data_IF_615574833345
#
_entry.id   IF_615574833345
#
_cell.length_a   1.000
_cell.length_b   1.000
_cell.length_c   1.000
_cell.angle_alpha   90.00
_cell.angle_beta   90.00
_cell.angle_gamma   90.00
#
_symmetry.space_group_name_H-M   'P 1'
#
loop_
_entity.id
_entity.type
_entity.pdbx_description
1 polymer ?
#
# COMPACT_ATOMS: atom_id res chain seq x y z
N UNK A 1 14.36 11.22 -23.25
CA UNK A 1 12.98 10.79 -22.64
C UNK A 1 13.61 9.89 -21.92
N UNK A 2 12.96 9.71 -20.45
CA UNK A 2 13.50 8.71 -19.39
C UNK A 2 12.39 7.76 -19.40
N UNK A 3 12.81 6.11 -19.94
CA UNK A 3 11.54 5.12 -20.09
C UNK A 3 11.23 5.59 -17.94
N UNK A 4 10.04 5.15 -17.91
CA UNK A 4 9.67 5.25 -16.51
C UNK A 4 10.33 4.01 -15.71
N UNK A 5 11.12 4.33 -14.73
CA UNK A 5 11.58 2.95 -13.71
C UNK A 5 10.85 2.03 -13.69
N UNK A 6 10.80 1.04 -13.47
CA UNK A 6 9.43 -0.06 -13.20
C UNK A 6 9.59 0.71 -11.44
N UNK A 7 8.87 0.91 -10.74
CA UNK A 7 8.76 1.44 -9.03
C UNK A 7 8.87 -0.06 -8.69
N UNK A 8 8.99 -1.43 -9.19
CA UNK A 8 9.04 -2.95 -8.87
C UNK A 8 10.01 -3.95 -9.89
N UNK A 9 11.01 -3.04 -10.16
CA UNK A 9 12.14 -4.30 -10.89
C UNK A 9 12.34 -5.52 -10.12
N UNK A 10 12.01 -6.46 -10.37
CA UNK A 10 12.36 -7.70 -9.63
C UNK A 10 14.04 -8.34 -9.32
N UNK A 11 14.31 -8.56 -8.00
CA UNK A 11 15.95 -8.76 -7.36
C UNK A 11 15.80 -9.98 -7.65
N UNK A 12 16.95 -10.46 -7.14
CA UNK A 12 18.12 -11.65 -7.65
C UNK A 12 17.18 -12.35 -6.14
N UNK A 13 16.32 -13.64 -6.36
CA UNK A 13 16.04 -14.18 -5.31
C UNK A 13 14.62 -13.88 -5.26
N UNK A 14 13.83 -12.91 -5.71
CA UNK A 14 12.11 -12.86 -5.98
C UNK A 14 11.75 -13.26 -6.48
N UNK A 15 10.45 -13.95 -7.06
CA UNK A 15 9.72 -14.60 -7.79
C UNK A 15 8.31 -14.32 -7.89
N UNK A 16 8.08 -14.41 -9.50
CA UNK A 16 6.74 -14.22 -9.61
C UNK A 16 5.61 -14.71 -10.04
N UNK A 17 4.32 -14.81 -9.65
CA UNK A 17 3.46 -16.06 -10.37
C UNK A 17 3.71 -15.82 -11.67
N UNK A 18 2.84 -16.94 -12.61
CA UNK A 18 3.29 -16.95 -13.64
C UNK A 18 2.15 -16.27 -14.94
N UNK A 19 0.96 -16.20 -14.00
CA UNK A 19 -0.22 -15.39 -14.26
C UNK A 19 -0.30 -14.59 -12.73
N UNK A 20 -0.59 -12.81 -13.61
CA UNK A 20 -0.88 -12.03 -12.79
C UNK A 20 -2.09 -11.84 -12.54
N UNK A 21 -2.64 -11.94 -11.21
CA UNK A 21 -4.05 -11.64 -10.84
C UNK A 21 -4.28 -10.03 -10.62
N UNK A 22 -3.58 -9.11 -11.00
CA UNK A 22 -4.35 -8.08 -12.12
C UNK A 22 -4.75 -8.01 -12.89
N UNK A 23 -4.86 -9.24 -13.91
CA UNK A 23 -5.65 -9.39 -15.26
C UNK A 23 -6.74 -10.22 -15.22
N UNK A 24 -6.82 -11.15 -13.93
CA UNK A 24 -7.91 -12.07 -13.87
C UNK A 24 -8.97 -11.83 -13.42
N UNK A 25 -10.57 -12.04 -13.90
CA UNK A 25 -11.48 -11.49 -13.72
C UNK A 25 -11.78 -11.62 -12.17
N UNK A 26 -11.86 -10.90 -11.32
CA UNK A 26 -12.05 -10.58 -9.76
C UNK A 26 -13.34 -11.56 -9.25
N UNK A 27 -13.14 -12.41 -8.15
CA UNK A 27 -14.50 -12.61 -7.32
C UNK A 27 -14.95 -11.25 -6.91
N UNK A 28 -15.08 -9.99 -6.78
CA UNK A 28 -15.35 -9.55 -5.99
C UNK A 28 -14.92 -7.90 -6.41
N UNK A 29 -15.45 -6.95 -6.01
CA UNK A 29 -15.32 -5.35 -6.56
C UNK A 29 -15.29 -4.60 -5.01
N UNK A 30 -13.74 -3.84 -4.93
CA UNK A 30 -13.57 -3.04 -3.80
C UNK A 30 -14.57 -1.32 -4.13
N UNK A 31 -15.01 -0.63 -3.54
CA UNK A 31 -15.59 0.81 -3.88
C UNK A 31 -14.61 1.75 -3.09
N UNK A 32 -14.16 2.44 -3.44
CA UNK A 32 -13.46 4.06 -2.67
C UNK A 32 -14.22 4.49 -2.40
N UNK A 33 -14.29 4.95 -0.51
CA UNK A 33 -15.42 5.54 -0.14
C UNK A 33 -14.46 6.66 0.11
N UNK A 34 -12.89 7.47 -0.74
CA UNK A 34 -12.28 8.74 -0.14
C UNK A 34 -10.90 8.36 -0.93
N UNK A 35 -10.30 9.25 -0.17
CA UNK A 35 -8.84 9.33 -0.79
C UNK A 35 -7.88 9.65 0.81
N UNK A 36 -6.87 9.38 0.26
CA UNK A 36 -5.54 9.77 1.55
C UNK A 36 -4.76 10.78 0.60
N UNK A 37 -4.08 12.17 1.43
CA UNK A 37 -3.88 12.87 1.07
C UNK A 37 -2.41 13.10 2.14
N UNK A 38 -0.84 12.33 1.40
CA UNK A 38 0.18 12.53 1.94
C UNK A 38 1.21 13.76 1.43
N UNK A 39 2.21 13.98 2.39
CA UNK A 39 3.36 14.64 1.95
C UNK A 39 4.11 13.71 1.47
N UNK A 40 3.97 12.52 1.61
CA UNK A 40 4.93 11.55 0.76
C UNK A 40 4.72 11.26 -0.69
N UNK A 41 5.02 11.60 -1.58
CA UNK A 41 4.47 11.69 -3.20
C UNK A 41 5.12 11.15 -4.08
N UNK A 42 6.25 10.22 -3.53
CA UNK A 42 7.60 9.48 -4.23
C UNK A 42 7.36 7.93 -3.37
N UNK A 43 7.55 6.88 -3.67
CA UNK A 43 7.65 5.63 -3.33
C UNK A 43 9.00 5.87 -2.11
N UNK A 44 10.02 6.14 -2.71
CA UNK A 44 11.37 6.20 -1.80
C UNK A 44 11.17 7.36 -0.45
N UNK A 45 10.15 8.15 -0.60
CA UNK A 45 9.97 8.91 0.43
C UNK A 45 9.08 8.58 1.75
N UNK A 46 8.29 7.48 1.32
CA UNK A 46 7.14 6.84 2.10
C UNK A 46 8.27 6.40 2.99
N UNK A 47 7.47 6.42 4.43
CA UNK A 47 8.15 5.81 5.57
C UNK A 47 7.83 3.95 5.40
N UNK A 48 8.61 3.00 6.05
CA UNK A 48 8.46 1.62 5.86
C UNK A 48 8.14 1.35 6.93
N UNK A 49 7.80 2.12 7.49
CA UNK A 49 6.50 2.10 9.11
C UNK A 49 6.16 2.90 9.37
N UNK A 50 4.74 2.53 10.20
CA UNK A 50 4.28 4.06 11.38
C UNK A 50 5.33 4.38 12.28
N UNK A 51 5.98 3.97 12.78
CA UNK A 51 7.40 4.61 13.60
C UNK A 51 8.11 5.69 13.20
N UNK A 52 8.70 5.11 11.59
CA UNK A 52 8.88 6.48 11.19
C UNK A 52 8.26 7.04 10.40
N UNK A 53 7.09 6.99 10.64
CA UNK A 53 6.03 7.51 9.90
C UNK A 53 5.70 9.06 10.89
N UNK A 54 5.44 8.44 11.98
CA UNK A 54 5.32 9.58 13.49
C UNK A 54 6.62 10.31 13.69
N UNK A 55 7.94 9.78 13.68
CA UNK A 55 8.83 10.75 14.10
C UNK A 55 9.29 11.69 13.01
N UNK A 56 8.77 12.15 11.75
CA UNK A 56 8.77 12.92 11.02
C UNK A 56 7.76 13.85 11.57
N UNK A 57 6.68 13.72 12.29
CA UNK A 57 5.78 14.46 12.77
C UNK A 57 4.72 15.75 11.69
N UNK A 58 5.18 14.26 10.46
CA UNK A 58 3.99 15.33 9.01
C UNK A 58 2.75 14.89 9.40
N UNK A 59 1.57 15.21 9.02
CA UNK A 59 0.20 14.74 9.65
C UNK A 59 -0.11 14.38 7.97
N UNK A 60 -1.30 13.56 7.93
CA UNK A 60 -1.64 13.02 6.69
C UNK A 60 -3.35 13.65 6.78
N UNK A 61 -4.35 13.38 5.40
CA UNK A 61 -5.83 13.87 5.35
C UNK A 61 -6.62 12.71 4.90
N UNK A 62 -7.42 12.47 5.52
CA UNK A 62 -8.16 11.66 5.13
C UNK A 62 -9.86 12.45 4.57
N UNK A 63 -9.48 12.63 3.20
CA UNK A 63 -11.07 12.51 3.01
C UNK A 63 -12.21 11.45 2.67
N UNK A 64 -13.91 11.48 3.15
CA UNK A 64 -14.67 11.11 2.75
C UNK A 64 -15.22 11.53 1.99
N UNK A 65 -15.88 10.91 1.13
CA UNK A 65 -16.30 11.06 -0.54
C UNK A 65 -17.85 11.40 0.28
N UNK A 66 -18.78 12.12 -0.09
CA UNK A 66 -20.04 13.64 0.35
C UNK A 66 -21.20 12.06 0.23
N UNK A 67 -21.07 10.91 -0.72
CA UNK A 67 -22.09 9.65 -0.02
C UNK A 67 -21.85 9.19 0.92
N UNK A 68 -20.97 9.12 1.48
CA UNK A 68 -20.27 8.26 2.75
C UNK A 68 -20.28 9.10 4.05
N UNK A 69 -20.30 9.89 3.96
CA UNK A 69 -20.03 10.80 5.17
C UNK A 69 -20.78 10.76 6.27
N UNK A 70 -22.30 10.21 6.07
CA UNK A 70 -23.33 10.10 6.96
C UNK A 70 -22.80 9.09 8.10
N UNK A 71 -21.94 8.08 7.39
CA UNK A 71 -21.05 6.87 8.26
C UNK A 71 -20.03 7.49 8.89
N UNK A 72 -19.92 8.60 9.23
CA UNK A 72 -18.89 9.41 10.27
C UNK A 72 -19.35 9.50 11.82
N UNK A 73 -20.79 9.45 11.67
CA UNK A 73 -21.79 10.36 13.24
C UNK A 73 -21.14 9.40 14.20
N UNK A 74 -20.36 10.06 15.11
CA UNK A 74 -20.19 8.87 16.40
C UNK A 74 -18.96 8.46 16.46
N UNK A 75 -17.95 8.69 15.30
CA UNK A 75 -16.17 8.82 15.05
C UNK A 75 -15.72 8.98 15.95
N UNK A 76 -16.00 10.11 16.65
CA UNK A 76 -15.27 11.30 17.42
C UNK A 76 -14.93 10.58 18.68
N UNK A 77 -15.62 9.78 19.22
CA UNK A 77 -15.66 9.00 20.65
C UNK A 77 -14.35 8.15 20.56
N UNK A 78 -14.40 7.82 19.24
CA UNK A 78 -12.85 7.21 18.73
C UNK A 78 -11.48 8.22 18.94
N UNK A 79 -10.50 7.49 19.89
CA UNK A 79 -9.13 8.38 19.69
C UNK A 79 -8.01 7.72 18.65
N UNK A 80 -8.43 6.40 17.68
CA UNK A 80 -7.66 5.47 17.07
C UNK A 80 -8.89 5.08 16.09
N UNK A 81 -8.31 4.89 14.69
CA UNK A 81 -9.05 4.34 13.89
C UNK A 81 -8.42 3.34 12.88
N UNK A 82 -8.86 2.27 12.21
CA UNK A 82 -7.86 1.31 11.30
C UNK A 82 -8.49 1.64 10.21
N UNK A 83 -7.35 1.94 9.39
CA UNK A 83 -7.78 2.71 8.31
C UNK A 83 -7.26 1.59 6.97
N UNK A 84 -8.25 0.44 6.25
CA UNK A 84 -7.68 -0.44 5.08
C UNK A 84 -7.63 0.54 3.79
N UNK A 85 -6.50 0.36 3.17
CA UNK A 85 -6.15 1.53 1.80
C UNK A 85 -6.11 0.83 0.83
N UNK A 86 -6.02 1.14 -0.13
CA UNK A 86 -5.36 -0.03 -1.72
C UNK A 86 -4.22 0.56 -1.64
N UNK A 87 -3.05 0.11 -2.16
CA UNK A 87 -1.75 -0.12 -2.25
C UNK A 87 -1.62 -0.01 -4.17
N UNK A 88 -2.78 1.10 -4.59
CA UNK A 88 -3.11 0.81 -5.85
C UNK A 88 -1.79 0.92 -7.36
N UNK A 89 -0.54 1.19 -6.44
CA UNK A 89 0.73 1.18 -7.76
C UNK A 89 1.44 -0.40 -7.45
N UNK A 90 1.44 -1.36 -6.24
CA UNK A 90 2.03 -2.47 -6.11
C UNK A 90 1.51 -3.15 -7.20
N UNK A 91 2.92 -4.18 -7.67
CA UNK A 91 1.93 -5.26 -8.52
C UNK A 91 1.24 -6.89 -7.85
N UNK A 92 0.71 -7.27 -8.54
CA UNK A 92 -0.06 -8.46 -7.52
C UNK A 92 0.13 -9.79 -7.94
N UNK A 93 1.47 -9.95 -8.77
CA UNK A 93 1.81 -10.94 -8.81
C UNK A 93 3.64 -11.24 -8.04
N UNK A 94 3.79 -10.91 -7.42
CA UNK A 94 5.29 -11.01 -6.57
C UNK A 94 4.96 -12.11 -5.27
N UNK A 95 4.95 -12.76 -5.24
CA UNK A 95 4.72 -14.55 -4.19
C UNK A 95 5.99 -14.54 -3.75
N UNK A 96 7.00 -14.64 -3.76
CA UNK A 96 8.50 -14.17 -2.89
C UNK A 96 9.18 -13.20 -3.29
N UNK A 97 9.84 -12.81 -2.00
CA UNK A 97 10.37 -11.34 -1.99
C UNK A 97 11.48 -11.60 -1.45
N UNK A 98 12.46 -10.55 -1.71
CA UNK A 98 14.23 -10.40 -0.73
C UNK A 98 14.10 -9.15 -0.34
N UNK A 99 13.82 -8.45 1.06
CA UNK A 99 13.94 -7.36 1.26
C UNK A 99 15.38 -7.36 1.47
N UNK A 100 15.92 -6.07 1.21
CA UNK A 100 17.47 -5.96 1.21
C UNK A 100 18.21 -6.35 2.58
N UNK A 101 17.50 -6.06 3.73
CA UNK A 101 18.22 -6.26 5.17
C UNK A 101 17.75 -8.15 5.41
N UNK A 102 16.67 -8.69 4.44
CA UNK A 102 16.91 -9.89 4.90
C UNK A 102 18.07 -11.10 4.03
N UNK A 103 18.58 -12.28 5.04
CA UNK A 103 19.00 -13.21 4.56
C UNK A 103 19.00 -13.78 3.03
N UNK A 104 17.45 -14.45 3.43
CA UNK A 104 16.55 -14.87 2.51
C UNK A 104 15.40 -14.56 2.26
N UNK A 105 15.38 -14.88 0.80
CA UNK A 105 14.05 -14.54 0.33
C UNK A 105 12.65 -15.38 1.51
N UNK A 106 11.77 -14.24 1.30
CA UNK A 106 10.30 -14.91 1.71
C UNK A 106 9.25 -14.17 1.00
N UNK A 107 8.26 -15.66 2.12
CA UNK A 107 6.74 -15.74 0.98
C UNK A 107 6.09 -14.61 1.33
N UNK A 108 5.44 -13.98 0.48
CA UNK A 108 4.73 -12.45 1.05
C UNK A 108 3.85 -12.47 1.94
N UNK A 109 3.61 -13.19 2.57
CA UNK A 109 2.42 -13.50 3.63
C UNK A 109 2.82 -13.68 4.84
N UNK A 110 4.45 -13.87 5.18
CA UNK A 110 5.17 -13.56 6.11
C UNK A 110 5.60 -12.16 6.62
N UNK A 111 5.29 -11.34 5.02
CA UNK A 111 5.63 -9.75 5.05
C UNK A 111 4.55 -8.84 5.75
N UNK A 112 4.64 -7.49 5.95
CA UNK A 112 4.28 -6.29 5.05
C UNK A 112 4.01 -5.80 4.06
N UNK A 113 5.11 -6.49 3.23
CA UNK A 113 5.30 -5.95 1.80
C UNK A 113 3.82 -5.07 0.85
N UNK A 114 4.27 -3.78 0.77
CA UNK A 114 2.48 -2.87 -0.04
C UNK A 114 3.18 -4.30 -1.20
N UNK A 115 4.04 -5.01 -1.86
CA UNK A 115 4.10 -5.15 -3.11
C UNK A 115 3.80 -7.02 -3.10
#
# INVERSE_FOLDING_TARGET
>A
MSEPREMFEAREGERRLDQDPATMPPDGGIVFIGRIASPWTTRESCPKNMRAARETGQPAVLTIDAPYRSGLQGLERASHVVILSSLHHSPRNLIVQKPRHAAEPKGVFSLRSPA
#
